data_IF_204829956814
#
_entry.id   IF_204829956814
#
_cell.length_a   1.000
_cell.length_b   1.000
_cell.length_c   1.000
_cell.angle_alpha   90.00
_cell.angle_beta   90.00
_cell.angle_gamma   90.00
#
_symmetry.space_group_name_H-M   'P 1'
#
loop_
_entity.id
_entity.type
_entity.pdbx_description
1 polymer ?
#
# COMPACT_ATOMS: atom_id res chain seq x y z
N UNK A 1 12.49 -6.23 21.49
CA UNK A 1 13.08 -7.44 20.96
C UNK A 1 14.55 -6.79 20.23
N UNK A 2 14.49 -6.02 20.14
CA UNK A 2 15.57 -5.19 18.99
C UNK A 2 17.02 -4.80 20.05
N UNK A 3 16.21 -4.54 21.21
CA UNK A 3 17.13 -4.12 22.35
C UNK A 3 18.13 -5.50 23.67
N UNK A 4 17.40 -6.77 22.43
CA UNK A 4 17.51 -7.56 23.72
C UNK A 4 18.43 -8.69 22.95
N UNK A 5 18.01 -8.81 20.99
CA UNK A 5 18.68 -9.99 20.36
C UNK A 5 18.67 -9.25 19.19
N UNK A 6 18.72 -8.27 18.87
CA UNK A 6 18.96 -7.60 17.62
C UNK A 6 18.12 -7.35 16.66
N UNK A 7 18.19 -7.15 15.62
CA UNK A 7 16.95 -7.03 14.28
C UNK A 7 16.67 -8.73 14.03
N UNK A 8 17.16 -9.36 13.57
CA UNK A 8 17.14 -10.34 13.19
C UNK A 8 15.83 -11.13 14.31
N UNK A 9 15.85 -11.62 15.65
CA UNK A 9 14.62 -11.95 16.38
C UNK A 9 13.36 -11.39 15.74
N UNK A 10 13.07 -10.42 15.30
CA UNK A 10 12.16 -9.92 14.73
C UNK A 10 10.97 -10.66 13.45
N UNK A 11 12.41 -11.19 12.74
CA UNK A 11 12.37 -12.28 11.78
C UNK A 11 12.20 -13.60 12.38
N UNK A 12 12.94 -13.79 13.27
CA UNK A 12 12.41 -15.44 13.71
C UNK A 12 11.10 -15.51 14.74
N UNK A 13 10.81 -14.61 15.13
CA UNK A 13 8.93 -14.59 15.43
C UNK A 13 8.20 -15.34 14.72
N UNK A 14 8.68 -14.77 13.35
CA UNK A 14 7.27 -15.34 11.96
C UNK A 14 7.71 -16.52 12.19
N UNK A 15 9.06 -17.82 12.12
CA UNK A 15 8.76 -19.10 12.12
C UNK A 15 8.04 -19.97 12.72
N UNK A 16 7.64 -19.76 14.04
CA UNK A 16 6.56 -20.76 14.72
C UNK A 16 5.36 -20.20 14.19
N UNK A 17 5.16 -19.11 14.05
CA UNK A 17 3.71 -18.05 13.42
C UNK A 17 3.67 -18.75 11.93
N UNK A 18 4.56 -19.27 10.84
CA UNK A 18 4.94 -19.65 9.71
C UNK A 18 4.72 -21.56 9.76
N UNK A 19 5.12 -22.12 10.80
CA UNK A 19 4.84 -23.37 10.86
C UNK A 19 3.57 -24.03 11.34
N UNK A 20 2.86 -22.90 12.29
CA UNK A 20 1.42 -23.14 13.19
C UNK A 20 0.09 -22.72 11.64
N UNK A 21 0.51 -22.39 10.93
CA UNK A 21 -0.15 -21.52 9.27
C UNK A 21 -0.03 -22.83 8.43
N UNK A 22 1.50 -23.19 8.53
CA UNK A 22 1.47 -24.65 7.52
C UNK A 22 0.68 -25.79 7.94
N UNK A 23 0.59 -25.94 9.47
CA UNK A 23 -0.23 -27.66 10.12
C UNK A 23 -1.51 -27.19 9.67
N UNK A 24 -2.03 -26.12 10.21
CA UNK A 24 -3.57 -25.60 10.23
C UNK A 24 -3.98 -25.23 8.63
N UNK A 25 -3.29 -25.22 7.49
CA UNK A 25 -3.25 -24.92 6.74
C UNK A 25 -3.64 -26.29 5.13
N UNK A 26 -2.72 -27.72 6.19
CA UNK A 26 -2.93 -28.66 5.93
C UNK A 26 -4.34 -29.65 5.92
N UNK A 27 -5.27 -28.86 7.04
CA UNK A 27 -6.62 -29.52 7.14
C UNK A 27 -7.58 -28.35 6.33
N UNK A 28 -7.04 -27.96 5.28
CA UNK A 28 -8.16 -27.08 4.05
C UNK A 28 -8.45 -27.63 3.79
N UNK A 29 -9.75 -28.14 3.35
CA UNK A 29 -10.24 -28.89 1.48
C UNK A 29 -9.44 -28.37 0.88
N UNK A 30 -8.99 -29.09 -0.22
CA UNK A 30 -8.64 -29.02 -1.43
C UNK A 30 -9.50 -28.46 -2.18
N UNK A 31 -8.99 -27.32 -3.02
CA UNK A 31 -9.40 -26.79 -3.93
C UNK A 31 -10.07 -27.64 -5.41
N UNK A 32 -10.70 -27.72 -5.52
CA UNK A 32 -11.52 -28.56 -7.22
C UNK A 32 -10.68 -28.08 -8.10
N UNK A 33 -9.93 -29.58 -8.67
CA UNK A 33 -8.78 -29.30 -9.45
C UNK A 33 -8.88 -28.83 -11.24
N UNK A 34 -8.90 -27.98 -11.78
CA UNK A 34 -9.27 -26.97 -12.23
C UNK A 34 -8.92 -28.20 -13.87
N UNK A 35 -9.41 -28.74 -15.03
CA UNK A 35 -9.27 -29.32 -15.68
C UNK A 35 -8.31 -29.05 -16.76
N UNK A 36 -7.88 -28.01 -16.85
CA UNK A 36 -7.00 -27.05 -17.81
C UNK A 36 -6.08 -26.31 -16.99
N UNK A 37 -4.99 -26.73 -15.91
CA UNK A 37 -4.07 -25.92 -15.15
C UNK A 37 -2.85 -25.88 -16.41
N UNK A 38 -3.25 -24.58 -16.70
CA UNK A 38 -1.87 -23.76 -17.84
C UNK A 38 -0.89 -23.44 -16.75
N UNK A 39 0.32 -23.90 -17.21
CA UNK A 39 1.53 -23.71 -16.41
C UNK A 39 1.57 -21.71 -16.28
N UNK A 40 1.93 -21.79 -15.09
CA UNK A 40 2.52 -20.32 -14.35
C UNK A 40 3.61 -19.56 -15.18
N UNK A 41 2.82 -18.63 -15.61
CA UNK A 41 4.02 -17.54 -16.27
C UNK A 41 5.02 -16.79 -15.12
N UNK A 42 6.23 -17.46 -15.17
CA UNK A 42 6.89 -17.51 -14.77
C UNK A 42 8.06 -16.62 -15.78
N UNK A 43 7.94 -16.25 -16.83
CA UNK A 43 9.09 -14.89 -17.57
C UNK A 43 8.08 -13.69 -17.29
N UNK A 44 6.70 -13.77 -17.34
CA UNK A 44 5.84 -12.97 -17.04
C UNK A 44 6.03 -11.98 -15.98
N UNK A 45 6.15 -12.93 -14.34
CA UNK A 45 6.65 -13.00 -12.89
C UNK A 45 7.74 -12.02 -13.01
N UNK A 46 8.77 -13.07 -13.60
CA UNK A 46 10.49 -12.21 -13.57
C UNK A 46 10.43 -10.75 -14.53
N UNK A 47 9.65 -10.46 -15.32
CA UNK A 47 9.11 -8.76 -15.79
C UNK A 47 8.88 -8.02 -15.11
N UNK A 48 7.29 -8.35 -14.43
CA UNK A 48 7.33 -7.82 -13.33
C UNK A 48 7.92 -7.58 -12.42
N UNK A 49 8.83 -8.53 -11.81
CA UNK A 49 9.34 -8.43 -10.43
C UNK A 49 10.91 -7.36 -10.97
N UNK A 50 11.01 -7.52 -12.08
CA UNK A 50 12.30 -6.37 -12.76
C UNK A 50 11.93 -5.18 -13.27
N UNK A 51 10.71 -5.06 -13.88
CA UNK A 51 10.17 -3.72 -13.85
C UNK A 51 9.87 -2.73 -12.70
N UNK A 52 9.29 -3.29 -11.69
CA UNK A 52 9.12 -2.99 -10.51
C UNK A 52 10.12 -2.51 -9.59
N UNK A 53 11.18 -3.26 -9.32
CA UNK A 53 12.47 -3.38 -8.90
C UNK A 53 13.54 -2.57 -9.25
N UNK A 54 13.54 -1.87 -10.90
CA UNK A 54 13.93 -1.11 -11.66
C UNK A 54 13.04 0.38 -11.17
N UNK A 55 11.87 0.43 -11.54
CA UNK A 55 11.24 1.08 -10.74
C UNK A 55 12.03 1.87 -9.20
N UNK A 56 11.92 0.87 -8.50
CA UNK A 56 11.88 1.21 -6.97
C UNK A 56 13.23 2.01 -7.12
N UNK A 57 14.12 1.29 -7.45
CA UNK A 57 15.84 1.46 -7.15
C UNK A 57 16.24 2.62 -8.14
N UNK A 58 15.53 2.86 -9.06
CA UNK A 58 15.87 4.53 -9.61
C UNK A 58 15.10 5.72 -8.74
N UNK A 59 13.63 5.34 -8.28
CA UNK A 59 12.95 6.19 -7.01
C UNK A 59 13.64 6.63 -5.62
N UNK A 60 14.13 5.52 -5.41
CA UNK A 60 14.75 5.23 -3.93
C UNK A 60 16.16 5.44 -3.90
N UNK A 61 16.93 5.47 -5.10
CA UNK A 61 18.15 5.29 -4.76
C UNK A 61 18.64 6.89 -5.96
N UNK A 62 17.82 7.70 -6.51
CA UNK A 62 17.53 8.98 -7.20
C UNK A 62 18.26 10.08 -6.39
N UNK A 63 17.95 10.27 -4.83
CA UNK A 63 18.46 11.31 -3.89
C UNK A 63 19.86 10.84 -3.58
N UNK A 64 20.11 9.80 -3.78
CA UNK A 64 21.68 9.33 -3.19
C UNK A 64 22.55 9.54 -4.59
N UNK A 65 22.09 8.40 -5.92
CA UNK A 65 23.53 8.45 -6.77
C UNK A 65 23.25 10.19 -7.66
N UNK A 66 22.02 11.17 -7.28
CA UNK A 66 21.67 12.02 -8.35
C UNK A 66 20.49 11.63 -8.86
N UNK A 67 19.66 12.04 -9.77
CA UNK A 67 18.24 12.36 -11.01
C UNK A 67 19.33 12.10 -11.75
N UNK A 68 20.24 12.54 -12.52
CA UNK A 68 20.98 12.99 -13.59
C UNK A 68 22.00 11.59 -13.85
N UNK A 69 22.34 11.13 -12.43
CA UNK A 69 23.33 9.94 -12.55
C UNK A 69 23.11 8.65 -14.12
N UNK A 70 23.82 7.70 -14.26
CA UNK A 70 23.58 7.10 -15.69
C UNK A 70 22.55 5.96 -14.78
N UNK A 71 22.86 5.49 -13.21
CA UNK A 71 22.48 4.47 -13.17
C UNK A 71 20.84 4.69 -12.12
N UNK A 72 20.90 5.55 -12.61
CA UNK A 72 19.52 6.49 -11.88
C UNK A 72 18.71 6.26 -13.68
N UNK A 73 19.10 7.26 -14.13
CA UNK A 73 18.52 7.14 -15.86
C UNK A 73 18.07 5.41 -15.96
N UNK A 74 19.67 4.76 -16.34
CA UNK A 74 19.28 3.22 -16.17
C UNK A 74 17.93 2.86 -16.04
N UNK A 75 17.78 2.48 -14.07
CA UNK A 75 17.21 2.33 -13.55
C UNK A 75 15.88 2.33 -14.14
N UNK A 76 15.13 3.61 -14.54
CA UNK A 76 14.02 4.11 -15.06
C UNK A 76 14.23 3.92 -16.76
N UNK A 77 15.16 3.74 -17.25
CA UNK A 77 14.36 3.45 -18.27
C UNK A 77 14.67 2.08 -18.74
N UNK A 78 15.18 1.03 -17.64
CA UNK A 78 15.04 -0.49 -17.51
C UNK A 78 13.41 -0.54 -17.31
N UNK A 79 12.98 0.26 -16.60
CA UNK A 79 11.57 0.12 -16.06
C UNK A 79 10.27 0.21 -17.28
N UNK A 80 11.24 1.17 -17.99
CA UNK A 80 9.99 1.77 -18.80
C UNK A 80 10.26 0.94 -20.24
N UNK A 81 10.96 -0.09 -20.26
CA UNK A 81 11.33 -1.32 -21.33
C UNK A 81 10.71 -1.78 -20.92
N UNK A 82 10.37 -2.55 -19.61
CA UNK A 82 10.46 -3.67 -19.15
C UNK A 82 8.81 -3.99 -18.46
N UNK A 83 8.21 -2.78 -18.63
CA UNK A 83 6.64 -2.85 -18.10
C UNK A 83 5.98 -3.01 -19.51
N UNK A 84 6.04 -2.22 -20.88
CA UNK A 84 5.67 -2.18 -22.03
C UNK A 84 5.65 -3.86 -22.25
N UNK A 85 7.25 -4.39 -22.18
CA UNK A 85 7.48 -5.94 -22.61
C UNK A 85 6.58 -6.63 -21.46
N UNK A 86 5.65 -6.87 -20.15
CA UNK A 86 5.38 -7.52 -19.12
C UNK A 86 3.91 -6.80 -19.87
N UNK A 87 3.46 -6.13 -20.48
CA UNK A 87 1.89 -5.80 -21.02
C UNK A 87 1.96 -6.21 -22.06
N UNK A 88 2.75 -6.46 -23.39
CA UNK A 88 2.93 -7.46 -24.46
C UNK A 88 2.68 -9.10 -24.26
N UNK A 89 3.46 -9.29 -22.91
CA UNK A 89 3.33 -10.30 -22.68
C UNK A 89 2.42 -11.08 -21.84
N UNK A 90 1.48 -10.26 -21.33
CA UNK A 90 0.07 -10.93 -20.60
C UNK A 90 -0.88 -10.71 -21.75
N UNK A 91 -0.87 -9.79 -22.93
CA UNK A 91 -1.71 -10.13 -23.77
C UNK A 91 -1.88 -11.52 -24.70
N UNK A 92 -0.50 -12.18 -24.61
CA UNK A 92 -0.22 -13.23 -25.67
C UNK A 92 -0.14 -14.76 -24.85
N UNK A 93 -0.03 -13.72 -23.26
CA UNK A 93 0.05 -15.59 -22.35
C UNK A 93 -1.39 -16.17 -22.46
N UNK A 94 -1.49 -17.23 -22.54
CA UNK A 94 -2.78 -18.18 -22.07
C UNK A 94 -3.02 -17.94 -20.16
N UNK A 95 -2.06 -17.98 -19.56
CA UNK A 95 -2.46 -17.50 -18.03
C UNK A 95 -1.28 -16.62 -17.80
N UNK A 96 -1.68 -15.25 -18.13
CA UNK A 96 -0.45 -14.17 -17.68
C UNK A 96 -0.83 -13.87 -16.13
N UNK A 97 0.45 -12.60 -15.67
CA UNK A 97 0.68 -12.44 -14.48
C UNK A 97 -0.34 -11.21 -14.35
N UNK A 98 -0.67 -10.61 -15.74
CA UNK A 98 -1.57 -9.69 -15.63
C UNK A 98 -2.58 -9.51 -16.53
N UNK A 99 -3.98 -9.97 -15.67
CA UNK A 99 -4.86 -10.78 -16.84
C UNK A 99 -5.95 -9.19 -17.32
N UNK A 100 -5.50 -8.51 -18.71
CA UNK A 100 -5.31 -7.13 -19.00
C UNK A 100 -7.07 -7.29 -19.02
N UNK A 101 -7.57 -8.81 -19.53
CA UNK A 101 -9.24 -8.35 -19.92
C UNK A 101 -10.10 -7.49 -18.39
N UNK A 102 -9.49 -7.98 -16.97
CA UNK A 102 -10.08 -7.41 -15.83
C UNK A 102 -9.88 -5.65 -15.86
N UNK A 103 -9.02 -5.43 -16.36
CA UNK A 103 -8.84 -4.02 -16.71
C UNK A 103 -10.20 -2.91 -17.39
N UNK A 104 -10.98 -3.99 -18.13
CA UNK A 104 -12.06 -3.59 -19.00
C UNK A 104 -13.23 -3.35 -17.79
N UNK A 105 -12.97 -4.35 -17.11
CA UNK A 105 -14.42 -4.06 -15.86
C UNK A 105 -14.41 -2.82 -15.04
N UNK A 106 -15.44 -1.78 -15.06
CA UNK A 106 -15.17 -0.38 -14.60
C UNK A 106 -14.78 0.09 -12.86
N UNK A 107 -15.58 -1.07 -12.29
CA UNK A 107 -15.00 -1.73 -10.40
C UNK A 107 -13.79 -1.66 -10.35
N UNK A 108 -13.16 -2.77 -11.06
CA UNK A 108 -12.04 -3.46 -11.14
C UNK A 108 -10.33 -2.26 -11.08
N UNK A 109 -10.98 -1.66 -12.85
CA UNK A 109 -9.95 -0.15 -13.00
C UNK A 109 -9.45 0.76 -11.90
N UNK A 110 -11.36 1.35 -11.84
CA UNK A 110 -10.94 2.05 -10.85
C UNK A 110 -10.85 2.19 -9.53
N UNK A 111 -11.24 0.61 -9.11
CA UNK A 111 -10.76 0.17 -7.62
C UNK A 111 -9.44 -0.05 -7.67
N UNK A 112 -8.63 -0.18 -8.67
CA UNK A 112 -7.23 -0.94 -8.51
C UNK A 112 -6.31 0.51 -8.08
N UNK A 113 -7.10 1.84 -8.96
CA UNK A 113 -6.68 3.12 -9.13
C UNK A 113 -6.33 3.85 -7.71
N UNK A 114 -8.23 3.47 -7.29
CA UNK A 114 -8.27 3.49 -5.92
C UNK A 114 -6.67 3.11 -4.65
N UNK A 115 -6.73 1.68 -5.05
CA UNK A 115 -6.44 1.02 -4.24
C UNK A 115 -4.86 1.02 -3.89
N UNK A 116 -4.06 2.08 -5.77
CA UNK A 116 -2.43 2.20 -5.95
C UNK A 116 -2.28 3.67 -4.95
N UNK A 117 -3.44 4.83 -5.41
CA UNK A 117 -3.08 6.19 -4.28
C UNK A 117 -3.22 5.99 -3.13
N UNK A 118 -4.66 5.11 -2.30
CA UNK A 118 -4.63 4.81 -0.87
C UNK A 118 -3.08 3.96 -0.70
N UNK A 119 -2.79 3.48 -1.35
CA UNK A 119 -1.33 2.52 -1.15
C UNK A 119 0.03 3.70 -0.66
N UNK A 120 0.26 4.20 -2.02
CA UNK A 120 1.20 5.24 -2.18
C UNK A 120 0.94 6.12 -0.94
N UNK A 121 -0.05 6.95 -0.68
CA UNK A 121 -0.32 8.00 0.82
C UNK A 121 -0.23 7.06 2.10
N UNK A 122 -0.51 5.92 2.43
CA UNK A 122 -0.32 5.45 3.85
C UNK A 122 0.87 5.01 3.30
N UNK A 123 2.19 4.02 2.89
CA UNK A 123 3.12 3.57 2.73
C UNK A 123 4.29 4.91 3.13
N UNK A 124 4.04 5.89 2.49
CA UNK A 124 4.58 7.13 2.09
C UNK A 124 4.43 7.77 3.69
N UNK A 125 3.39 8.12 4.28
CA UNK A 125 2.64 8.40 6.03
C UNK A 125 3.79 7.33 6.86
N UNK A 126 3.84 6.45 6.97
CA UNK A 126 4.01 5.28 7.50
C UNK A 126 5.55 5.67 7.62
N UNK A 127 6.60 5.49 6.50
CA UNK A 127 7.74 5.96 6.27
C UNK A 127 7.97 7.69 6.73
N UNK A 128 7.37 8.34 6.58
CA UNK A 128 7.36 10.12 7.02
C UNK A 128 7.35 9.84 8.60
N UNK A 129 6.10 9.30 9.36
CA UNK A 129 6.30 9.37 10.34
C UNK A 129 7.58 8.34 11.18
N UNK A 130 7.85 7.64 10.63
CA UNK A 130 8.91 6.46 11.28
C UNK A 130 10.46 7.58 11.41
N UNK A 131 10.47 8.42 10.53
CA UNK A 131 11.74 9.10 10.12
C UNK A 131 11.22 10.69 10.79
N UNK A 132 10.47 10.87 11.06
CA UNK A 132 10.23 11.89 12.37
C UNK A 132 10.33 12.25 13.41
N UNK A 133 9.70 11.09 14.09
CA UNK A 133 9.76 10.53 15.28
C UNK A 133 11.27 10.38 15.54
N UNK A 134 12.11 9.75 14.82
CA UNK A 134 13.07 9.32 15.10
C UNK A 134 14.67 10.54 14.45
N UNK A 135 14.27 11.18 13.56
CA UNK A 135 15.21 12.30 13.55
C UNK A 135 14.88 14.31 13.92
N UNK A 136 13.23 14.10 13.81
CA UNK A 136 13.10 15.58 14.29
C UNK A 136 12.80 15.18 15.91
N UNK A 137 12.02 14.21 16.60
CA UNK A 137 11.71 14.06 17.77
C UNK A 137 13.11 13.23 18.66
N UNK A 138 14.03 13.01 17.85
CA UNK A 138 15.24 12.39 18.54
C UNK A 138 14.34 11.32 19.51
N UNK A 139 13.52 10.75 18.99
CA UNK A 139 12.59 9.07 20.05
C UNK A 139 13.98 7.71 19.33
N UNK A 140 14.12 7.11 20.31
CA UNK A 140 14.91 5.94 20.17
C UNK A 140 14.03 4.98 19.70
N UNK A 141 14.57 4.04 18.69
CA UNK A 141 13.35 2.94 17.79
C UNK A 141 12.26 2.24 18.37
N UNK A 142 12.40 2.15 19.88
CA UNK A 142 11.52 1.76 20.56
C UNK A 142 10.33 2.34 20.91
N UNK A 143 10.72 3.49 21.45
CA UNK A 143 9.68 5.06 21.80
C UNK A 143 8.91 5.01 20.47
N UNK A 144 9.54 5.32 19.39
CA UNK A 144 9.20 5.58 18.26
C UNK A 144 7.84 4.33 17.61
N UNK A 145 8.34 3.61 17.94
CA UNK A 145 7.54 2.18 17.36
C UNK A 145 6.37 2.20 18.33
N UNK A 146 6.50 2.36 19.73
CA UNK A 146 5.15 2.63 20.50
C UNK A 146 4.07 3.83 20.27
N UNK A 147 5.06 5.14 19.84
CA UNK A 147 4.27 6.21 19.16
C UNK A 147 3.73 5.72 18.20
N UNK A 148 3.67 4.62 17.03
CA UNK A 148 3.16 4.38 16.16
C UNK A 148 1.89 3.02 16.05
N UNK A 149 1.99 2.53 17.81
CA UNK A 149 1.47 1.32 17.81
C UNK A 149 0.02 1.69 17.64
N UNK A 150 -0.68 3.06 18.57
CA UNK A 150 -2.19 3.08 18.52
C UNK A 150 -2.83 3.29 17.01
N UNK A 151 -2.14 3.30 15.86
CA UNK A 151 -2.55 3.33 14.67
C UNK A 151 -2.61 2.07 14.42
N UNK A 152 -1.85 1.12 13.89
CA UNK A 152 -2.49 -0.17 14.14
C UNK A 152 -4.02 -0.50 14.86
N UNK A 153 -4.02 -0.40 15.92
CA UNK A 153 -4.94 -0.91 16.73
C UNK A 153 -6.07 0.74 16.55
N UNK A 154 -6.51 1.15 16.37
CA UNK A 154 -7.36 1.90 15.69
C UNK A 154 -7.97 1.37 14.46
N UNK A 155 -6.60 1.16 13.40
CA UNK A 155 -6.95 0.33 11.93
C UNK A 155 -7.62 -1.17 12.46
N UNK A 156 -7.12 -1.98 13.53
CA UNK A 156 -7.88 -3.10 13.51
C UNK A 156 -9.22 -3.10 13.97
N UNK A 157 -10.06 -1.91 14.88
CA UNK A 157 -11.43 -1.57 15.33
C UNK A 157 -12.20 -0.83 14.53
N UNK A 158 -11.52 -0.11 13.42
CA UNK A 158 -12.11 0.11 12.50
C UNK A 158 -12.51 -1.00 11.09
N UNK A 159 -11.67 -1.83 10.75
CA UNK A 159 -12.00 -2.49 10.25
C UNK A 159 -13.01 -4.13 10.68
N UNK A 160 -13.15 -4.16 11.59
CA UNK A 160 -13.64 -4.83 12.64
C UNK A 160 -15.21 -4.15 12.50
N UNK A 161 -15.70 -2.96 12.26
CA UNK A 161 -16.76 -1.88 12.24
C UNK A 161 -17.05 -1.97 10.65
N UNK A 162 -16.34 -1.97 9.96
CA UNK A 162 -16.16 -2.06 8.18
C UNK A 162 -16.78 -3.51 7.82
N UNK A 163 -16.40 -4.18 8.04
CA UNK A 163 -16.48 -6.00 8.16
C UNK A 163 -18.17 -5.99 8.59
N UNK A 164 -18.27 -5.56 9.79
CA UNK A 164 -19.97 -5.91 10.28
C UNK A 164 -20.43 -5.27 9.01
N UNK A 165 -20.56 -4.15 8.98
CA UNK A 165 -21.45 -3.01 7.95
C UNK A 165 -21.32 -3.75 6.53
N UNK A 166 -20.54 -4.14 5.84
CA UNK A 166 -20.33 -4.00 4.36
C UNK A 166 -21.76 -4.92 3.92
N UNK A 167 -22.36 -6.22 4.63
CA UNK A 167 -23.36 -6.25 4.09
C UNK A 167 -24.89 -5.56 3.94
N UNK A 168 -25.01 -4.24 4.76
CA UNK A 168 -25.89 -2.79 4.78
C UNK A 168 -25.22 -2.21 4.23
N UNK A 169 -24.12 -1.77 4.04
CA UNK A 169 -23.41 -0.26 3.10
C UNK A 169 -22.52 -0.53 2.20
N UNK A 170 -22.52 -0.02 1.08
CA UNK A 170 -21.68 -0.02 0.15
C UNK A 170 -20.20 -0.12 0.46
N UNK A 171 -19.66 -0.74 0.00
CA UNK A 171 -17.95 -0.87 0.26
C UNK A 171 -17.11 0.35 -0.35
N UNK A 172 -17.87 0.87 -1.05
CA UNK A 172 -17.19 2.20 -1.88
C UNK A 172 -17.03 3.27 -0.57
N UNK A 173 -18.29 3.37 0.34
CA UNK A 173 -18.49 4.52 1.54
C UNK A 173 -17.57 4.20 2.11
N UNK A 174 -16.91 3.14 2.67
CA UNK A 174 -16.46 3.02 3.42
C UNK A 174 -14.81 3.48 2.67
N UNK A 175 -14.81 2.90 2.00
CA UNK A 175 -12.92 3.61 1.03
C UNK A 175 -13.26 4.86 0.56
N UNK A 176 -13.99 5.40 0.73
CA UNK A 176 -14.25 6.88 0.43
C UNK A 176 -13.70 7.32 1.55
N UNK A 177 -14.82 7.11 2.90
CA UNK A 177 -14.79 7.57 4.36
C UNK A 177 -13.12 7.56 4.72
N UNK A 178 -12.67 6.19 4.35
CA UNK A 178 -11.39 5.77 5.06
C UNK A 178 -10.38 6.89 4.05
N UNK A 179 -10.01 6.87 2.94
CA UNK A 179 -9.53 8.09 2.13
C UNK A 179 -9.56 9.71 2.61
N UNK A 180 -10.52 10.11 3.15
CA UNK A 180 -11.09 11.34 3.88
C UNK A 180 -10.22 11.21 4.77
N UNK A 181 -10.28 10.20 5.38
CA UNK A 181 -10.30 10.28 7.07
C UNK A 181 -8.16 10.03 7.55
N UNK A 182 -7.88 9.88 5.87
CA UNK A 182 -6.36 9.57 6.17
C UNK A 182 -5.93 10.71 5.44
N UNK A 183 -6.52 11.39 4.84
CA UNK A 183 -6.20 12.80 3.72
C UNK A 183 -6.55 13.56 5.24
N UNK A 184 -7.15 14.00 6.52
CA UNK A 184 -7.32 14.77 7.43
C UNK A 184 -6.41 14.52 8.30
N UNK A 185 -5.80 12.98 8.44
CA UNK A 185 -4.84 12.40 8.91
C UNK A 185 -3.44 13.09 9.10
N UNK A 186 -3.11 13.24 7.37
CA UNK A 186 -1.99 14.01 6.87
C UNK A 186 -1.93 15.56 6.60
N UNK A 187 -3.24 16.38 6.92
CA UNK A 187 -3.03 17.73 6.95
C UNK A 187 -2.89 17.94 8.87
N UNK A 188 -3.37 17.09 9.44
CA UNK A 188 -3.37 17.38 11.06
C UNK A 188 -1.76 17.41 10.91
N UNK A 189 -1.19 16.15 10.45
CA UNK A 189 0.55 16.40 10.94
C UNK A 189 1.02 17.36 10.10
N UNK A 190 0.56 17.31 8.71
CA UNK A 190 1.26 19.17 8.39
C UNK A 190 0.87 20.23 9.50
N UNK A 191 0.02 20.58 9.58
CA UNK A 191 -0.58 21.99 10.68
C UNK A 191 -0.12 22.05 12.07
N UNK A 192 -0.36 20.45 12.40
CA UNK A 192 -0.33 20.69 14.23
C UNK A 192 0.90 20.03 14.90
N UNK A 193 1.63 19.34 13.74
CA UNK A 193 3.08 18.43 14.53
C UNK A 193 4.25 19.51 14.33
N UNK A 194 4.66 19.90 15.24
CA UNK A 194 5.52 20.73 15.88
C UNK A 194 7.11 19.62 16.03
N UNK A 195 8.16 20.76 16.14
CA UNK A 195 9.23 20.14 16.31
C UNK A 195 9.60 19.65 17.67
N UNK A 196 8.61 20.10 18.82
CA UNK A 196 8.89 19.90 20.11
C UNK A 196 7.88 18.79 20.18
N UNK A 197 8.46 17.77 20.70
CA UNK A 197 7.40 16.48 20.99
C UNK A 197 6.39 17.01 21.87
N UNK A 198 4.95 16.62 21.36
CA UNK A 198 3.86 16.53 21.71
C UNK A 198 2.69 15.38 21.36
N UNK A 199 3.54 14.38 22.18
CA UNK A 199 2.90 12.66 21.51
C UNK A 199 0.87 12.84 22.10
N UNK A 200 1.00 13.48 22.95
CA UNK A 200 -0.62 13.20 23.53
C UNK A 200 -1.59 14.14 22.58
N UNK A 201 -0.65 15.04 22.46
CA UNK A 201 -1.90 16.86 21.99
C UNK A 201 -1.87 16.68 20.56
N UNK A 202 -1.04 16.48 20.00
CA UNK A 202 -0.47 16.41 18.47
C UNK A 202 -0.43 15.15 17.64
N UNK A 203 0.47 14.09 17.85
CA UNK A 203 1.05 12.81 17.70
C UNK A 203 -0.49 11.77 17.14
N UNK A 204 -0.61 11.27 18.54
CA UNK A 204 -2.07 10.17 19.04
C UNK A 204 -3.06 10.82 18.59
N UNK A 205 -3.74 12.01 18.43
CA UNK A 205 -5.00 12.12 16.97
C UNK A 205 -4.42 12.09 15.75
N UNK A 206 -3.31 12.38 15.56
CA UNK A 206 -3.32 12.06 14.26
C UNK A 206 -3.20 10.12 13.64
N UNK A 207 -2.77 9.98 14.84
CA UNK A 207 -2.46 7.97 14.72
C UNK A 207 -3.78 6.95 14.40
N UNK A 208 -4.63 8.29 15.50
CA UNK A 208 -6.55 7.17 15.55
C UNK A 208 -6.38 7.88 13.98
N UNK A 209 -6.63 8.99 14.00
CA UNK A 209 -7.18 9.17 12.36
C UNK A 209 -6.53 8.19 11.04
N UNK A 210 -5.16 8.45 11.17
CA UNK A 210 -4.86 7.53 10.04
C UNK A 210 -5.01 6.09 10.32
N UNK A 211 -5.25 5.52 11.48
CA UNK A 211 -5.61 3.82 11.79
C UNK A 211 -7.24 3.43 11.05
N UNK A 212 -7.70 4.71 11.87
CA UNK A 212 -9.22 4.63 11.51
C UNK A 212 -9.76 4.46 10.01
N UNK A 213 -8.79 5.84 9.12
CA UNK A 213 -8.74 5.57 7.65
C UNK A 213 -8.31 4.43 7.17
N UNK A 214 -6.98 4.02 7.51
CA UNK A 214 -6.66 2.80 6.90
C UNK A 214 -7.58 1.83 7.07
N UNK A 215 -8.58 1.50 8.37
CA UNK A 215 -8.83 0.56 8.39
C UNK A 215 -10.33 0.29 7.66
N UNK A 216 -10.69 1.15 7.63
CA UNK A 216 -11.49 1.55 6.93
C UNK A 216 -11.70 1.56 5.28
N UNK A 217 -10.90 1.81 4.47
CA UNK A 217 -10.29 1.75 3.23
C UNK A 217 -9.34 0.51 2.92
N UNK A 218 -8.84 -0.24 3.44
CA UNK A 218 -8.06 -0.85 3.00
C UNK A 218 -8.54 -2.28 3.15
N UNK A 219 -9.39 -2.53 4.25
CA UNK A 219 -10.42 -3.53 4.71
C UNK A 219 -11.64 -3.94 3.25
N UNK A 220 -11.85 -2.97 2.88
CA UNK A 220 -12.90 -2.71 1.92
C UNK A 220 -12.61 -2.64 0.40
N UNK A 221 -11.54 -1.96 0.06
CA UNK A 221 -11.07 -1.69 -1.11
C UNK A 221 -10.94 -2.87 -2.26
N UNK A 222 -10.35 -3.94 -1.88
CA UNK A 222 -10.35 -5.33 -2.09
C UNK A 222 -11.95 -6.19 -2.51
N UNK A 223 -12.70 -5.57 -1.85
CA UNK A 223 -14.52 -5.98 -2.42
C UNK A 223 -14.88 -5.37 -3.23
N UNK A 224 -13.95 -3.94 -3.29
CA UNK A 224 -14.72 -2.97 -4.24
C UNK A 224 -14.07 -3.42 -5.88
N UNK A 225 -12.93 -3.61 -5.38
CA UNK A 225 -11.71 -3.97 -7.02
C UNK A 225 -13.07 -5.82 -7.27
N UNK A 226 -13.23 -6.25 -6.64
CA UNK A 226 -13.39 -7.87 -7.38
C UNK A 226 -15.08 -7.92 -7.44
N UNK A 227 -15.88 -6.72 -7.09
CA UNK A 227 -17.30 -6.58 -7.19
C UNK A 227 -17.98 -7.58 -8.11
N UNK A 228 -17.54 -7.11 -9.24
CA UNK A 228 -18.39 -7.15 -11.02
C UNK A 228 -17.42 -8.14 -11.52
N UNK A 229 -16.84 -9.09 -10.76
CA UNK A 229 -15.93 -10.02 -11.05
C UNK A 229 -16.85 -11.27 -10.99
N UNK A 230 -16.69 -12.21 -12.46
CA UNK A 230 -16.75 -13.69 -12.00
C UNK A 230 -15.90 -14.37 -10.77
N UNK A 231 -17.17 -15.69 -10.77
CA UNK A 231 -16.20 -16.45 -9.27
C UNK A 231 -14.93 -16.78 -9.84
N UNK A 232 -14.93 -17.35 -11.01
CA UNK A 232 -13.50 -17.75 -12.03
C UNK A 232 -12.43 -16.86 -11.89
N UNK A 233 -12.42 -15.36 -11.66
CA UNK A 233 -11.67 -14.42 -11.71
C UNK A 233 -11.70 -13.79 -10.59
N UNK A 234 -11.85 -14.24 -9.39
CA UNK A 234 -11.89 -13.30 -8.25
C UNK A 234 -10.14 -13.50 -7.38
N UNK A 235 -9.91 -14.79 -7.48
CA UNK A 235 -8.55 -14.95 -7.14
C UNK A 235 -7.34 -14.23 -7.86
N UNK A 236 -7.76 -13.80 -9.12
CA UNK A 236 -6.47 -13.68 -10.38
C UNK A 236 -6.97 -12.14 -9.70
N UNK A 237 -8.18 -11.29 -9.90
CA UNK A 237 -8.83 -10.19 -9.47
C UNK A 237 -7.77 -10.07 -8.15
N UNK A 238 -8.21 -10.04 -6.98
CA UNK A 238 -7.35 -10.39 -5.42
C UNK A 238 -6.06 -10.14 -5.62
N UNK A 239 -5.34 -10.97 -6.17
CA UNK A 239 -3.74 -11.39 -6.59
C UNK A 239 -3.57 -9.89 -7.17
N UNK A 240 -3.93 -9.16 -8.07
CA UNK A 240 -3.77 -8.28 -8.94
C UNK A 240 -4.05 -7.09 -7.93
N UNK A 241 -5.25 -6.89 -7.37
CA UNK A 241 -5.16 -5.43 -6.26
C UNK A 241 -4.57 -5.78 -5.41
N UNK A 242 -3.59 -6.83 -4.51
CA UNK A 242 -2.84 -7.08 -3.88
C UNK A 242 -0.91 -6.64 -4.24
N UNK A 243 -0.87 -6.51 -5.19
CA UNK A 243 0.21 -6.44 -6.59
C UNK A 243 -0.08 -4.64 -6.48
N UNK A 244 -1.25 -4.16 -7.16
CA UNK A 244 -1.47 -2.91 -7.40
C UNK A 244 -1.00 -2.00 -5.90
N UNK A 245 -1.20 -2.61 -4.82
CA UNK A 245 -1.10 -1.80 -3.13
C UNK A 245 0.31 -1.47 -3.04
N UNK A 246 1.01 -2.96 -3.31
CA UNK A 246 2.24 -3.03 -3.26
C UNK A 246 3.63 -1.98 -4.21
N UNK A 247 3.00 -1.93 -5.76
CA UNK A 247 2.96 -1.02 -6.11
C UNK A 247 2.75 0.38 -6.09
N UNK A 248 1.95 0.89 -5.04
CA UNK A 248 1.38 1.85 -4.07
C UNK A 248 2.69 2.29 -3.08
N UNK A 249 2.81 1.06 -2.07
CA UNK A 249 3.79 1.39 -1.66
C UNK A 249 5.42 1.68 -1.60
N UNK A 250 5.76 1.24 -2.71
CA UNK A 250 7.15 1.61 -3.78
C UNK A 250 6.99 3.51 -4.12
N UNK A 251 6.30 3.49 -4.50
CA UNK A 251 5.55 4.51 -4.95
C UNK A 251 5.65 6.15 -4.21
N UNK A 252 5.03 5.33 -2.81
CA UNK A 252 4.91 5.91 -1.44
C UNK A 252 6.03 6.26 -0.82
N UNK A 253 6.87 5.39 -0.86
CA UNK A 253 8.06 5.62 -0.15
C UNK A 253 9.08 6.51 -1.45
N UNK A 254 8.98 6.56 -2.43
CA UNK A 254 9.97 6.99 -3.62
C UNK A 254 9.34 8.58 -3.68
N UNK A 255 8.23 8.85 -3.23
CA UNK A 255 7.31 10.14 -3.30
C UNK A 255 8.19 11.09 -2.30
N UNK A 256 7.83 9.76 -1.47
CA UNK A 256 8.59 10.91 0.44
C UNK A 256 9.92 11.31 0.09
N UNK A 257 10.73 10.38 -0.30
CA UNK A 257 12.24 10.32 -0.26
C UNK A 257 12.69 11.19 -1.07
N UNK A 258 12.12 11.52 -2.15
CA UNK A 258 12.46 12.68 -3.14
C UNK A 258 11.81 14.49 -2.83
N UNK A 259 10.75 14.22 -2.05
CA UNK A 259 10.06 15.48 -1.04
C UNK A 259 11.43 16.00 -0.03
N UNK A 260 11.26 14.60 0.55
CA UNK A 260 12.49 14.80 1.84
C UNK A 260 14.17 15.29 1.27
N UNK A 261 14.85 14.72 0.65
CA UNK A 261 16.22 15.09 -0.09
C UNK A 261 16.82 14.25 0.84
N UNK A 262 17.94 14.47 0.61
CA UNK A 262 19.00 14.12 1.44
C UNK A 262 19.35 14.51 2.76
N UNK A 263 18.96 15.65 2.93
CA UNK A 263 19.27 16.13 4.43
C UNK A 263 17.85 17.30 4.53
N UNK A 264 16.80 16.07 5.27
CA UNK A 264 15.20 16.34 5.77
C UNK A 264 15.63 17.77 6.88
N UNK A 265 15.25 18.89 5.96
CA UNK A 265 14.13 19.64 7.69
C UNK A 265 13.15 19.52 7.84
N UNK A 266 12.41 20.35 8.34
CA UNK A 266 11.44 19.65 8.85
C UNK A 266 9.98 20.31 8.41
N UNK A 267 10.69 21.25 7.80
CA UNK A 267 9.46 21.96 6.49
C UNK A 267 9.28 20.96 5.55
N UNK A 268 10.60 20.18 5.44
CA UNK A 268 10.14 19.21 3.65
C UNK A 268 9.33 17.92 4.48
N UNK A 269 8.96 17.28 5.74
CA UNK A 269 7.86 16.58 6.17
C UNK A 269 6.84 17.51 5.91
N UNK A 270 6.41 18.17 6.20
CA UNK A 270 4.91 19.34 6.25
C UNK A 270 4.92 19.04 4.77
N UNK A 271 5.63 19.51 4.15
CA UNK A 271 5.37 19.13 2.19
C UNK A 271 5.06 17.92 2.08
N UNK A 272 6.04 16.87 2.33
CA UNK A 272 5.42 15.23 2.33
C UNK A 272 4.24 14.78 2.48
N UNK A 273 3.52 15.12 4.05
CA UNK A 273 2.62 15.09 4.67
C UNK A 273 1.33 15.55 4.03
N UNK A 274 1.74 17.09 3.17
CA UNK A 274 0.79 17.39 2.39
C UNK A 274 0.24 16.78 1.20
N UNK A 275 1.41 16.64 0.57
CA UNK A 275 1.35 15.63 -0.77
C UNK A 275 0.43 14.13 -0.93
N UNK A 276 1.32 13.56 0.37
CA UNK A 276 0.64 12.08 0.89
C UNK A 276 -1.34 12.47 0.97
N UNK A 277 -1.54 13.43 1.83
CA UNK A 277 -2.63 13.77 1.93
C UNK A 277 -3.55 14.15 0.68
N UNK A 278 -3.26 14.50 -0.05
CA UNK A 278 -3.28 14.94 -1.40
C UNK A 278 -3.62 13.25 -1.93
N UNK A 279 -2.96 12.65 -2.17
CA UNK A 279 -2.86 11.25 -3.21
C UNK A 279 -4.04 10.62 -2.49
N UNK A 280 -4.01 10.87 -1.09
CA UNK A 280 -5.12 9.97 -0.66
C UNK A 280 -6.55 10.19 -0.82
N UNK A 281 -6.96 11.74 -0.97
CA UNK A 281 -7.70 13.01 -1.45
C UNK A 281 -8.20 12.04 -3.14
N UNK A 282 -7.35 12.24 -4.10
CA UNK A 282 -7.08 11.64 -5.10
C UNK A 282 -8.28 10.47 -5.48
N UNK A 283 -7.92 9.92 -4.21
CA UNK A 283 -7.96 7.87 -4.25
C UNK A 283 -9.71 8.27 -4.28
N UNK A 284 -10.14 8.91 -3.63
CA UNK A 284 -11.78 9.10 -3.85
C UNK A 284 -12.54 9.26 -5.01
N UNK A 285 -11.53 9.74 -6.03
CA UNK A 285 -12.07 10.23 -7.49
C UNK A 285 -12.65 8.96 -8.13
N UNK A 286 -11.53 7.92 -8.63
CA UNK A 286 -11.75 7.02 -9.02
C UNK A 286 -12.79 6.03 -8.31
N UNK A 287 -12.63 5.80 -7.41
CA UNK A 287 -14.00 5.01 -6.28
C UNK A 287 -14.92 5.52 -6.11
N UNK A 288 -15.52 7.09 -6.23
CA UNK A 288 -16.73 7.32 -6.15
C UNK A 288 -17.46 7.35 -7.38
N UNK A 289 -16.33 7.30 -8.81
CA UNK A 289 -17.14 7.45 -10.15
C UNK A 289 -17.63 6.20 -10.32
N UNK A 290 -17.31 4.34 -9.97
CA UNK A 290 -17.71 3.53 -9.97
C UNK A 290 -19.21 3.70 -9.77
N UNK A 291 -20.34 3.36 -10.65
CA UNK A 291 -21.54 3.19 -10.67
C UNK A 291 -22.15 2.33 -9.11
N UNK A 292 -23.28 2.63 -8.55
CA UNK A 292 -24.31 2.14 -7.75
C UNK A 292 -24.43 0.58 -8.33
N UNK A 293 -24.35 -0.46 -7.90
CA UNK A 293 -25.41 -1.24 -8.34
C UNK A 293 -26.05 -1.43 -8.55
N UNK A 294 -26.87 -1.53 -9.62
CA UNK A 294 -28.67 -1.85 -9.69
C UNK A 294 -29.25 -2.53 -8.64
N UNK A 295 -30.37 -2.23 -8.23
CA UNK A 295 -30.90 -3.21 -7.18
C UNK A 295 -31.35 -4.50 -7.62
#
# INVERSE_FOLDING_TARGET
MVGLGGWRLVFLVNLPIGLAALVLGRRMPKPPRRAQAHRPDFRGSLLAVLAVGALALGAVQGPVWSWGDLRTIAAFAGSAVLAPLLVWRSAVHPAPVLELALFRVRSFSAGNLGALLLGTSFFGLVLANSLYLTQVWDYSVLRAGLAIAPGPLASAVAAIIAARFTDRIDPRRFVVSGAVISALAGVWLATRVGAEPAFAAEWLPAMGLMGVGVGLGFATIVAVCVRDLGPAQLGIGTGMSATTRQLGAVLGVAILIAILGPVPDPGAYDSGWWALAGLALLAVVPVALIGRRPA
#
